data_IF_241333098534
#
_entry.id   IF_241333098534
#
_cell.length_a   1.000
_cell.length_b   1.000
_cell.length_c   1.000
_cell.angle_alpha   90.00
_cell.angle_beta   90.00
_cell.angle_gamma   90.00
#
_symmetry.space_group_name_H-M   'P 1'
#
loop_
_entity.id
_entity.type
_entity.pdbx_description
1 polymer ?
#
# COMPACT_ATOMS: atom_id res chain seq x y z
N UNK A 1 -22.22 7.59 0.83
CA UNK A 1 -21.88 7.69 0.16
C UNK A 1 -22.67 8.18 -0.63
N UNK A 2 -23.49 9.22 -0.56
CA UNK A 2 -24.57 9.57 -1.47
C UNK A 2 -24.77 11.01 -1.43
N UNK A 3 -23.76 11.89 -0.87
CA UNK A 3 -23.77 13.14 -1.59
C UNK A 3 -22.74 14.10 -2.17
N UNK A 4 -22.40 13.64 -2.44
CA UNK A 4 -21.17 14.25 -4.09
C UNK A 4 -21.84 13.83 -5.60
N UNK A 5 -22.67 13.75 -6.13
CA UNK A 5 -23.32 13.49 -7.19
C UNK A 5 -24.04 14.89 -7.77
N UNK A 6 -24.53 15.42 -6.65
CA UNK A 6 -25.38 16.34 -7.30
C UNK A 6 -24.79 17.77 -7.64
N UNK A 7 -23.61 18.18 -8.14
CA UNK A 7 -22.59 19.16 -8.20
C UNK A 7 -21.62 19.58 -9.94
N UNK A 8 -22.43 18.64 -10.81
CA UNK A 8 -22.18 18.47 -12.61
C UNK A 8 -23.73 18.80 -12.54
N UNK A 9 -23.45 20.35 -13.08
CA UNK A 9 -24.38 20.15 -13.57
C UNK A 9 -24.73 20.26 -15.21
N UNK A 10 -25.22 18.83 -15.17
CA UNK A 10 -25.58 18.20 -16.64
C UNK A 10 -26.91 18.70 -16.98
N UNK A 11 -27.16 19.88 -17.22
CA UNK A 11 -28.72 19.97 -17.69
C UNK A 11 -29.30 19.32 -19.07
N UNK A 12 -30.40 18.25 -18.73
CA UNK A 12 -30.33 17.24 -19.55
C UNK A 12 -31.33 18.14 -20.64
N UNK A 13 -31.06 18.05 -21.69
CA UNK A 13 -31.78 18.54 -22.98
C UNK A 13 -33.17 18.44 -22.81
N UNK A 14 -34.11 19.60 -23.49
CA UNK A 14 -35.69 19.77 -23.27
C UNK A 14 -36.07 18.37 -23.61
N UNK A 15 -37.32 17.97 -23.37
CA UNK A 15 -38.09 17.28 -24.02
C UNK A 15 -38.29 17.32 -24.89
N UNK A 16 -37.89 17.31 -26.53
CA UNK A 16 -39.00 17.42 -27.67
C UNK A 16 -40.07 17.25 -27.81
N UNK A 17 -40.99 18.30 -27.72
CA UNK A 17 -42.42 18.41 -28.08
C UNK A 17 -42.68 17.76 -29.39
N UNK A 18 -43.29 16.67 -29.26
CA UNK A 18 -43.83 15.70 -30.38
C UNK A 18 -44.69 15.97 -31.51
N UNK A 19 -45.33 17.18 -31.40
CA UNK A 19 -46.36 17.67 -32.08
C UNK A 19 -45.47 18.72 -33.35
N UNK A 20 -44.34 18.53 -34.08
CA UNK A 20 -44.11 19.60 -34.98
C UNK A 20 -43.75 19.08 -35.99
N UNK A 21 -43.59 17.66 -36.37
CA UNK A 21 -43.22 16.93 -37.52
C UNK A 21 -44.25 16.10 -38.32
N UNK A 22 -45.25 16.92 -38.73
CA UNK A 22 -45.90 16.90 -39.82
C UNK A 22 -45.91 16.98 -40.69
N UNK A 23 -44.72 16.40 -41.55
CA UNK A 23 -44.00 17.47 -42.83
C UNK A 23 -43.64 16.58 -44.04
N UNK A 24 -44.26 15.70 -44.85
CA UNK A 24 -44.05 15.00 -45.90
C UNK A 24 -42.71 14.37 -46.68
N UNK A 25 -41.94 13.52 -46.03
CA UNK A 25 -41.22 12.04 -46.34
C UNK A 25 -41.00 11.35 -45.99
N UNK A 26 -41.87 10.38 -46.77
CA UNK A 26 -41.91 8.96 -46.49
C UNK A 26 -40.27 8.38 -46.46
N UNK A 27 -39.67 8.68 -45.36
CA UNK A 27 -38.54 7.69 -45.17
C UNK A 27 -39.34 6.07 -45.36
N UNK A 28 -38.84 5.61 -46.59
CA UNK A 28 -39.26 4.00 -45.97
C UNK A 28 -38.78 3.36 -44.96
N UNK A 29 -40.03 2.74 -44.19
CA UNK A 29 -39.31 2.24 -43.05
C UNK A 29 -38.77 0.88 -43.32
N UNK A 30 -37.79 0.47 -43.40
CA UNK A 30 -37.17 -0.71 -43.64
C UNK A 30 -37.67 -1.65 -43.43
N UNK A 31 -37.62 -2.62 -44.66
CA UNK A 31 -38.11 -3.71 -44.44
C UNK A 31 -38.18 -4.66 -43.00
N UNK A 32 -39.14 -5.15 -42.76
CA UNK A 32 -39.22 -6.31 -41.59
C UNK A 32 -37.77 -7.23 -41.15
N UNK A 33 -37.53 -7.77 -42.17
CA UNK A 33 -35.98 -8.38 -42.02
C UNK A 33 -34.73 -7.33 -41.84
N UNK A 34 -34.96 -5.81 -42.09
CA UNK A 34 -33.79 -4.83 -41.48
C UNK A 34 -34.06 -4.56 -40.47
N UNK A 35 -35.43 -4.37 -40.07
CA UNK A 35 -35.28 -4.21 -38.33
C UNK A 35 -35.03 -5.30 -37.43
N UNK A 36 -35.36 -6.75 -37.94
CA UNK A 36 -34.78 -7.80 -36.90
C UNK A 36 -33.56 -7.54 -37.06
N UNK A 37 -32.68 -7.66 -38.24
CA UNK A 37 -31.57 -7.73 -38.09
C UNK A 37 -30.84 -6.56 -36.98
N UNK A 38 -31.19 -5.22 -37.20
CA UNK A 38 -30.74 -4.19 -36.30
C UNK A 38 -30.96 -4.42 -34.51
N UNK A 39 -32.22 -5.28 -34.44
CA UNK A 39 -32.83 -5.65 -33.36
C UNK A 39 -31.61 -7.19 -32.51
N UNK A 40 -31.37 -7.64 -33.69
CA UNK A 40 -30.07 -9.08 -33.03
C UNK A 40 -28.96 -8.48 -33.02
N UNK A 41 -28.26 -7.01 -33.61
CA UNK A 41 -27.51 -6.67 -33.86
C UNK A 41 -27.18 -5.74 -32.23
N UNK A 42 -28.17 -4.92 -31.99
CA UNK A 42 -28.37 -4.18 -30.43
C UNK A 42 -28.10 -5.29 -29.32
N UNK A 43 -28.57 -6.72 -29.56
CA UNK A 43 -29.01 -7.72 -28.52
C UNK A 43 -27.47 -8.13 -28.52
N UNK A 44 -26.47 -8.61 -29.62
CA UNK A 44 -25.50 -8.53 -29.80
C UNK A 44 -24.19 -7.80 -28.92
N UNK A 45 -24.39 -6.85 -29.19
CA UNK A 45 -23.68 -5.39 -28.73
C UNK A 45 -23.66 -5.29 -27.05
N UNK A 46 -25.44 -5.67 -26.62
CA UNK A 46 -25.82 -5.77 -25.20
C UNK A 46 -24.77 -6.61 -24.45
N UNK A 47 -25.15 -7.78 -25.12
CA UNK A 47 -24.24 -9.31 -24.64
C UNK A 47 -22.97 -8.82 -24.26
N UNK A 48 -21.89 -8.38 -25.28
CA UNK A 48 -20.60 -8.54 -25.59
C UNK A 48 -20.50 -6.88 -24.79
N UNK A 49 -20.79 -5.95 -24.70
CA UNK A 49 -20.72 -4.63 -23.43
C UNK A 49 -21.10 -5.65 -21.64
N UNK A 50 -21.93 -6.24 -21.61
CA UNK A 50 -21.96 -7.37 -20.46
C UNK A 50 -20.57 -8.00 -20.02
N UNK A 51 -20.68 -8.77 -20.75
CA UNK A 51 -19.17 -9.52 -20.95
C UNK A 51 -17.74 -8.64 -20.85
N UNK A 52 -17.94 -7.62 -21.31
CA UNK A 52 -16.47 -6.84 -20.98
C UNK A 52 -16.42 -6.26 -20.09
N UNK A 53 -18.02 -5.62 -19.44
CA UNK A 53 -17.92 -5.13 -18.13
C UNK A 53 -17.87 -5.80 -16.61
N UNK A 54 -18.20 -7.22 -17.11
CA UNK A 54 -17.36 -8.46 -15.88
C UNK A 54 -16.15 -8.59 -15.75
N UNK A 55 -15.21 -8.70 -16.83
CA UNK A 55 -14.10 -8.86 -17.55
C UNK A 55 -12.98 -7.65 -16.79
N UNK A 56 -13.90 -6.45 -16.71
CA UNK A 56 -13.32 -5.18 -16.54
C UNK A 56 -13.66 -5.17 -14.45
N UNK A 57 -14.81 -5.91 -13.99
CA UNK A 57 -14.44 -5.91 -12.64
C UNK A 57 -13.76 -6.57 -12.20
N UNK A 58 -13.54 -8.15 -13.10
CA UNK A 58 -12.62 -8.60 -12.60
C UNK A 58 -11.06 -8.68 -12.59
N UNK A 59 -10.88 -7.63 -13.56
CA UNK A 59 -9.33 -7.04 -13.94
C UNK A 59 -9.37 -6.24 -12.44
N UNK A 60 -10.26 -4.86 -12.01
CA UNK A 60 -10.02 -4.50 -10.94
C UNK A 60 -9.96 -5.33 -9.67
N UNK A 61 -10.42 -6.06 -9.27
CA UNK A 61 -10.40 -7.16 -8.44
C UNK A 61 -9.33 -7.38 -8.25
N UNK A 62 -8.84 -8.42 -9.16
CA UNK A 62 -7.44 -8.37 -9.25
C UNK A 62 -6.03 -7.40 -8.85
N UNK A 63 -5.94 -6.09 -9.90
CA UNK A 63 -5.61 -4.73 -9.71
C UNK A 63 -5.43 -4.21 -8.10
N UNK A 64 -6.55 -4.23 -7.37
CA UNK A 64 -6.61 -4.32 -5.90
C UNK A 64 -6.31 -5.16 -5.39
N UNK A 65 -6.45 -6.48 -5.00
CA UNK A 65 -5.89 -7.46 -4.53
C UNK A 65 -3.99 -7.15 -4.60
N UNK A 66 -3.91 -6.95 -5.85
CA UNK A 66 -2.51 -7.15 -5.97
C UNK A 66 -1.37 -5.88 -5.14
N UNK A 67 -2.83 -4.38 -5.51
CA UNK A 67 -2.02 -3.18 -4.59
C UNK A 67 -1.61 -3.50 -3.45
N UNK A 68 -3.08 -4.21 -2.65
CA UNK A 68 -2.98 -4.19 -0.97
C UNK A 68 -1.78 -5.42 -0.98
N UNK A 69 -1.47 -6.74 -1.38
CA UNK A 69 -0.44 -7.63 -1.18
C UNK A 69 0.89 -6.51 -0.73
N UNK A 70 1.32 -5.83 -2.27
CA UNK A 70 2.14 -5.02 -2.33
C UNK A 70 2.31 -4.14 -0.94
N UNK A 71 1.53 -3.61 -0.87
CA UNK A 71 1.55 -2.45 0.58
C UNK A 71 1.65 -2.78 1.78
N UNK A 72 1.14 -4.05 1.87
CA UNK A 72 0.85 -4.99 3.26
C UNK A 72 2.26 -5.72 3.33
N UNK A 73 3.22 -5.79 2.01
CA UNK A 73 4.35 -6.20 2.21
C UNK A 73 5.80 -5.59 2.76
N UNK A 74 6.37 -5.81 3.46
CA UNK A 74 7.83 -5.43 3.50
C UNK A 74 8.90 -4.88 2.44
N UNK A 75 8.81 -3.95 1.79
CA UNK A 75 9.76 -3.80 1.21
C UNK A 75 10.00 -2.13 0.41
N UNK A 76 9.59 -1.45 1.25
CA UNK A 76 9.78 0.29 1.47
C UNK A 76 11.48 0.52 2.47
N UNK A 77 12.13 0.78 1.70
CA UNK A 77 13.04 1.03 2.51
C UNK A 77 13.31 2.20 3.81
N UNK A 78 13.50 2.12 4.99
CA UNK A 78 13.01 2.32 5.87
C UNK A 78 13.52 4.01 6.15
N UNK A 79 14.46 4.15 5.71
CA UNK A 79 15.13 5.63 5.98
C UNK A 79 15.71 6.28 4.39
N UNK A 80 15.66 7.72 4.51
CA UNK A 80 16.13 8.49 3.21
C UNK A 80 17.56 8.16 3.10
N UNK A 81 17.83 7.04 2.46
CA UNK A 81 19.36 7.07 1.96
C UNK A 81 19.87 6.42 2.99
N UNK A 82 21.07 6.08 3.70
CA UNK A 82 22.15 5.09 4.99
C UNK A 82 22.82 3.78 3.90
N UNK A 83 23.71 3.41 4.54
CA UNK A 83 23.88 2.35 3.86
C UNK A 83 23.91 0.73 5.22
N UNK A 84 23.84 -0.27 5.15
CA UNK A 84 23.70 -1.09 5.73
C UNK A 84 25.20 -1.43 6.76
N UNK A 85 25.38 -0.86 7.96
CA UNK A 85 27.01 -1.21 8.25
C UNK A 85 26.87 -2.08 9.42
N UNK A 86 25.96 -3.03 9.87
CA UNK A 86 25.81 -4.20 10.15
C UNK A 86 24.65 -5.20 9.98
N UNK A 87 25.00 -6.36 9.19
CA UNK A 87 24.31 -7.06 8.37
C UNK A 87 23.67 -8.05 9.66
N UNK A 88 22.49 -8.72 8.74
CA UNK A 88 21.58 -9.76 9.71
C UNK A 88 22.72 -10.94 9.78
N UNK A 89 22.40 -11.69 11.07
CA UNK A 89 23.19 -12.79 11.13
C UNK A 89 23.87 -12.90 12.42
N UNK A 90 24.95 -13.95 11.98
CA UNK A 90 25.97 -14.14 12.99
C UNK A 90 27.30 -13.15 12.87
N UNK A 91 27.36 -12.23 13.59
CA UNK A 91 28.69 -11.22 13.67
C UNK A 91 29.45 -10.89 14.85
N UNK A 92 30.73 -10.51 15.25
CA UNK A 92 31.63 -10.42 16.21
C UNK A 92 30.72 -9.15 17.14
N UNK A 93 30.81 -9.56 18.30
CA UNK A 93 29.55 -8.44 19.83
C UNK A 93 30.90 -7.53 19.31
N UNK A 94 29.60 -6.51 19.13
CA UNK A 94 30.14 -4.64 19.17
C UNK A 94 30.54 -4.06 19.97
N UNK A 95 29.88 -4.82 21.35
CA UNK A 95 30.14 -3.96 22.77
C UNK A 95 31.50 -5.03 23.36
N UNK A 96 31.77 -5.67 23.17
CA UNK A 96 32.76 -6.70 24.02
C UNK A 96 34.20 -6.63 23.41
N UNK A 97 33.76 -6.65 22.04
CA UNK A 97 35.28 -6.90 21.35
C UNK A 97 35.64 -8.62 21.11
N UNK A 98 34.96 -9.40 22.10
CA UNK A 98 35.20 -10.87 22.30
C UNK A 98 33.70 -11.62 21.74
N UNK A 99 34.01 -12.93 21.17
CA UNK A 99 32.88 -13.37 20.91
C UNK A 99 31.92 -13.29 19.84
N UNK A 100 31.34 -14.04 19.26
CA UNK A 100 29.97 -13.58 18.45
C UNK A 100 28.54 -13.47 18.81
N UNK A 101 28.02 -12.52 18.47
CA UNK A 101 26.43 -12.32 18.52
C UNK A 101 25.70 -12.58 17.18
N UNK A 102 23.97 -12.95 17.54
CA UNK A 102 23.46 -12.93 16.62
C UNK A 102 22.75 -11.62 16.67
N UNK A 103 22.90 -11.11 15.32
CA UNK A 103 22.04 -9.83 14.80
C UNK A 103 20.34 -10.16 14.16
N UNK A 104 19.23 -9.85 14.92
CA UNK A 104 18.13 -10.31 14.38
C UNK A 104 17.64 -9.33 13.40
N UNK A 105 18.38 -8.46 12.49
CA UNK A 105 17.86 -7.43 11.97
C UNK A 105 19.34 -6.97 11.03
N UNK A 106 19.09 -5.76 10.58
CA UNK A 106 20.27 -5.00 9.66
C UNK A 106 20.27 -3.22 10.60
N UNK A 107 21.26 -3.27 10.66
CA UNK A 107 21.42 -1.81 11.03
C UNK A 107 22.01 -0.94 9.84
N UNK A 108 21.01 0.33 10.05
CA UNK A 108 21.37 1.07 8.78
C UNK A 108 21.90 2.32 9.36
N UNK A 109 23.42 2.55 8.96
CA UNK A 109 23.97 3.83 9.34
C UNK A 109 23.16 4.89 8.36
N UNK A 110 23.11 5.86 9.33
CA UNK A 110 22.13 7.45 8.48
C UNK A 110 22.03 8.36 9.46
N UNK A 111 22.30 9.76 9.44
CA UNK A 111 22.28 10.96 10.04
C UNK A 111 21.29 10.69 11.28
N UNK A 112 21.31 11.30 13.04
CA UNK A 112 20.17 11.85 13.82
C UNK A 112 19.54 12.32 13.38
N UNK A 113 18.40 12.15 13.44
CA UNK A 113 16.69 12.60 13.00
C UNK A 113 16.46 12.48 11.71
N UNK A 114 16.78 12.19 10.98
CA UNK A 114 16.37 11.44 9.75
C UNK A 114 15.08 10.70 10.09
N UNK A 115 14.25 11.03 8.96
CA UNK A 115 12.78 9.97 9.24
C UNK A 115 13.01 8.52 8.95
N UNK A 116 11.95 7.99 9.71
CA UNK A 116 12.42 6.56 9.61
C UNK A 116 10.74 6.12 9.13
N UNK A 117 10.46 5.62 8.06
CA UNK A 117 9.52 5.26 7.01
C UNK A 117 9.09 3.68 7.34
N UNK A 118 7.69 3.69 7.22
CA UNK A 118 6.85 2.10 7.69
C UNK A 118 7.10 1.46 6.11
N UNK A 119 8.05 0.65 6.70
CA UNK A 119 8.53 -0.60 5.40
C UNK A 119 6.91 -1.30 4.48
N UNK A 120 5.84 -1.30 5.52
CA UNK A 120 4.48 -1.77 4.88
C UNK A 120 3.59 -0.87 5.24
N UNK A 121 2.21 -0.80 5.13
CA UNK A 121 0.78 -0.90 5.66
C UNK A 121 0.77 -1.56 7.03
N UNK A 122 0.53 -1.12 8.25
CA UNK A 122 -0.16 -2.26 9.27
C UNK A 122 -0.30 -1.70 10.47
N UNK A 123 -0.33 -1.58 11.63
CA UNK A 123 -0.63 -1.70 12.94
C UNK A 123 0.68 -1.36 13.82
N UNK A 124 0.60 -0.51 14.39
CA UNK A 124 1.71 -0.28 15.28
C UNK A 124 0.78 -0.86 16.82
N UNK A 125 1.62 -2.45 16.75
CA UNK A 125 1.46 -2.95 18.10
C UNK A 125 2.06 -2.93 19.20
N UNK A 126 3.46 -1.87 19.08
CA UNK A 126 4.03 -1.19 20.29
C UNK A 126 5.08 -0.11 19.83
N UNK A 127 4.60 0.90 20.45
CA UNK A 127 5.45 2.28 20.65
C UNK A 127 5.77 2.68 21.86
N UNK A 128 7.49 2.94 22.28
CA UNK A 128 7.61 2.94 23.18
C UNK A 128 9.17 2.95 23.54
N UNK A 129 9.74 2.55 24.70
CA UNK A 129 11.25 2.75 25.18
C UNK A 129 10.96 0.64 25.66
N UNK A 130 11.95 -0.30 24.79
CA UNK A 130 11.82 -1.75 24.60
C UNK A 130 13.24 -2.17 25.08
N UNK A 131 13.85 -2.13 25.94
CA UNK A 131 14.94 -2.66 26.52
C UNK A 131 16.09 -2.28 26.18
N UNK A 132 16.85 -3.16 25.23
CA UNK A 132 18.26 -2.57 24.37
C UNK A 132 17.74 -1.99 22.96
N UNK A 133 16.91 -1.93 22.80
CA UNK A 133 16.34 -1.26 21.38
C UNK A 133 16.27 -0.13 21.50
N UNK A 134 16.07 0.65 22.59
CA UNK A 134 15.41 2.02 22.88
C UNK A 134 14.46 2.76 22.63
N UNK A 135 14.53 3.69 22.38
CA UNK A 135 13.22 3.93 21.36
C UNK A 135 12.89 3.10 20.59
N UNK A 136 11.44 2.44 20.63
CA UNK A 136 11.12 1.33 19.66
C UNK A 136 9.82 1.46 18.98
N UNK A 137 9.67 1.07 18.08
CA UNK A 137 8.11 0.72 16.97
C UNK A 137 8.55 -0.79 16.70
N UNK A 138 7.01 -1.33 16.75
CA UNK A 138 6.46 -2.66 16.50
C UNK A 138 5.24 -2.57 15.45
N UNK A 139 5.36 -2.77 14.38
CA UNK A 139 4.37 -2.79 13.17
C UNK A 139 3.81 -4.28 13.15
N UNK A 140 2.70 -4.38 12.93
CA UNK A 140 1.84 -5.75 11.97
C UNK A 140 1.55 -5.24 11.53
N UNK A 141 1.84 -6.36 10.25
CA UNK A 141 1.31 -6.52 8.74
C UNK A 141 0.25 -7.39 8.38
N UNK A 142 0.13 -7.56 7.21
CA UNK A 142 -1.03 -8.39 7.02
C UNK A 142 0.12 -9.84 6.57
N UNK A 143 -0.45 -10.95 6.09
CA UNK A 143 0.49 -12.02 5.16
C UNK A 143 1.12 -12.25 6.35
N UNK A 144 1.25 -12.38 7.40
CA UNK A 144 2.13 -12.49 8.57
C UNK A 144 3.31 -11.89 9.02
N UNK A 145 4.06 -10.94 8.37
CA UNK A 145 4.73 -10.28 8.50
C UNK A 145 4.88 -9.22 9.79
N UNK A 146 5.93 -8.64 10.14
CA UNK A 146 5.95 -7.95 11.25
C UNK A 146 7.48 -7.13 10.92
N UNK A 147 7.46 -5.68 11.53
CA UNK A 147 8.79 -5.20 11.38
C UNK A 147 8.63 -4.64 12.94
N UNK A 148 9.85 -4.42 12.68
CA UNK A 148 10.81 -3.55 13.99
C UNK A 148 11.68 -2.70 13.87
N UNK A 149 11.69 -0.99 15.04
CA UNK A 149 12.26 -0.29 14.13
C UNK A 149 13.22 0.22 15.69
N UNK A 150 14.49 -0.15 15.91
CA UNK A 150 14.86 0.74 17.46
C UNK A 150 16.13 1.52 17.10
N UNK A 151 16.52 2.02 18.47
CA UNK A 151 17.33 3.46 18.43
C UNK A 151 17.11 4.39 18.28
N UNK A 152 15.81 5.17 17.90
CA UNK A 152 14.87 6.18 17.32
C UNK A 152 15.16 6.90 18.39
N UNK A 153 15.41 8.59 17.90
CA UNK A 153 15.20 9.61 19.15
C UNK A 153 14.25 10.19 19.17
N UNK A 154 12.98 9.87 18.28
CA UNK A 154 11.48 10.66 18.62
C UNK A 154 10.81 9.24 17.97
N UNK A 155 9.76 9.38 18.59
CA UNK A 155 8.18 8.09 17.46
C UNK A 155 7.01 9.82 17.09
N UNK A 156 6.76 9.04 16.17
CA UNK A 156 5.86 10.12 15.42
C UNK A 156 4.30 9.57 15.84
N UNK A 157 4.30 7.85 15.81
CA UNK A 157 3.11 7.36 15.80
C UNK A 157 2.73 6.20 17.52
N UNK A 158 1.80 6.16 17.95
CA UNK A 158 1.37 5.30 18.65
C UNK A 158 0.64 4.36 18.78
N UNK A 159 1.27 3.15 20.13
CA UNK A 159 0.39 2.00 19.52
C UNK A 159 -1.51 2.01 19.28
N UNK A 160 -2.13 1.27 18.54
CA UNK A 160 -2.90 1.05 17.91
C UNK A 160 -3.27 1.96 16.84
N UNK A 161 -2.50 2.84 16.36
CA UNK A 161 -2.68 3.23 15.30
C UNK A 161 -2.14 3.00 13.90
N UNK A 162 -2.83 2.97 12.74
CA UNK A 162 -3.13 2.46 11.58
C UNK A 162 -2.10 3.09 10.65
N UNK A 163 -0.47 2.77 10.01
CA UNK A 163 0.16 3.85 9.60
C UNK A 163 0.15 2.98 7.50
N UNK A 164 0.43 3.71 6.92
CA UNK A 164 0.94 3.19 5.41
C UNK A 164 1.98 3.15 4.84
N UNK A 165 2.28 2.49 4.06
CA UNK A 165 3.58 1.98 3.22
C UNK A 165 4.34 3.53 3.65
N UNK A 166 5.26 3.56 3.61
CA UNK A 166 6.15 5.05 3.29
C UNK A 166 5.89 6.13 4.40
N UNK A 167 4.60 6.02 5.41
CA UNK A 167 4.54 6.50 6.42
C UNK A 167 5.93 7.33 7.19
N UNK A 168 6.47 8.45 8.09
CA UNK A 168 6.86 8.42 9.05
C UNK A 168 5.98 8.09 10.17
N UNK A 169 7.23 7.05 10.51
CA UNK A 169 6.68 6.61 11.88
C UNK A 169 7.62 6.68 13.66
N UNK A 170 8.64 8.15 12.98
CA UNK A 170 9.43 8.42 13.67
C UNK A 170 11.17 8.81 13.14
N UNK A 171 11.98 8.79 14.11
CA UNK A 171 12.82 9.43 13.31
C UNK A 171 14.65 9.00 14.04
N UNK A 172 14.97 8.72 12.93
CA UNK A 172 16.74 8.12 13.70
C UNK A 172 17.26 8.64 14.95
N UNK A 173 18.09 7.65 15.81
CA UNK A 173 18.25 7.94 16.78
C UNK A 173 19.83 7.30 17.49
N UNK A 174 20.11 7.44 18.53
CA UNK A 174 21.22 6.33 19.27
C UNK A 174 20.55 6.01 20.72
N UNK A 175 19.19 5.81 20.90
CA UNK A 175 18.59 6.00 22.25
C UNK A 175 19.16 4.29 22.85
N UNK A 176 19.10 3.71 23.58
CA UNK A 176 19.36 1.82 23.98
C UNK A 176 20.55 1.64 24.16
N UNK A 177 20.96 0.53 23.27
CA UNK A 177 22.16 -0.07 23.13
C UNK A 177 22.79 -0.01 21.88
N UNK A 178 23.72 1.24 21.32
CA UNK A 178 23.90 1.73 20.36
C UNK A 178 25.01 2.91 20.90
N UNK A 179 25.93 2.23 19.66
CA UNK A 179 27.76 2.74 19.26
C UNK A 179 27.24 4.24 18.72
N UNK A 180 26.50 4.48 18.11
CA UNK A 180 26.22 5.66 17.37
C UNK A 180 24.39 6.24 16.53
N UNK A 181 24.52 7.21 15.99
CA UNK A 181 23.54 6.86 14.97
C UNK A 181 23.18 6.05 14.06
N UNK A 182 22.40 5.27 14.08
CA UNK A 182 21.64 4.39 13.08
C UNK A 182 20.16 3.77 13.08
N UNK A 183 19.21 3.41 12.75
CA UNK A 183 18.32 2.81 12.61
C UNK A 183 18.78 0.53 12.47
N UNK A 184 18.00 0.15 13.43
CA UNK A 184 18.07 -1.05 13.98
C UNK A 184 16.77 -1.18 13.01
N UNK A 185 16.91 -2.63 12.26
CA UNK A 185 15.77 -2.61 11.50
C UNK A 185 15.57 -4.27 11.12
N UNK A 186 14.28 -4.85 11.22
CA UNK A 186 13.77 -6.29 11.72
C UNK A 186 12.64 -6.20 10.68
N UNK A 187 12.84 -7.49 9.94
CA UNK A 187 11.42 -7.69 9.37
C UNK A 187 11.19 -9.12 10.02
N UNK A 188 10.08 -9.41 10.27
CA UNK A 188 9.77 -10.81 10.76
C UNK A 188 8.59 -11.38 9.86
N UNK A 189 8.79 -12.94 9.79
CA UNK A 189 7.62 -13.51 9.15
C UNK A 189 7.38 -14.56 9.90
N UNK A 190 5.57 -14.66 10.14
CA UNK A 190 5.37 -15.66 11.23
C UNK A 190 5.98 -15.86 12.12
N UNK A 191 6.63 -14.72 12.89
CA UNK A 191 7.36 -14.74 14.41
C UNK A 191 9.05 -15.06 14.05
N UNK A 192 9.50 -15.81 12.87
CA UNK A 192 10.73 -15.93 12.67
C UNK A 192 11.55 -14.46 12.03
N UNK A 193 12.14 -14.12 12.37
CA UNK A 193 13.26 -13.20 12.05
C UNK A 193 14.01 -13.60 10.50
N UNK A 194 13.72 -13.01 9.52
CA UNK A 194 14.04 -13.41 7.84
C UNK A 194 15.16 -11.80 7.78
N UNK A 195 16.00 -12.03 6.88
CA UNK A 195 16.95 -11.14 6.41
C UNK A 195 16.22 -10.04 5.81
N UNK A 196 16.27 -8.63 6.59
CA UNK A 196 15.49 -7.99 5.75
C UNK A 196 15.94 -7.44 3.75
N UNK A 197 17.39 -7.73 3.88
CA UNK A 197 17.80 -7.23 2.63
C UNK A 197 17.28 -8.29 1.19
N UNK A 198 16.83 -9.45 2.08
CA UNK A 198 15.87 -10.18 1.13
C UNK A 198 14.56 -9.45 0.54
N UNK A 199 13.87 -8.95 0.68
CA UNK A 199 12.68 -8.37 0.68
C UNK A 199 12.88 -6.45 0.34
N UNK A 200 13.73 -6.03 0.24
CA UNK A 200 14.41 -4.46 -0.30
C UNK A 200 15.05 -4.54 -1.37
#
# INVERSE_FOLDING_TARGET
MRSQMEKSGAQLPPKSDASVYAGKGGASLGSASEVNVMLEQEKNISLQAKAKAEDLQKLIGAIENENYRRDATPSQWPTDGGYISSPFGGRPNPFSGYGRDWHPGIDIAVDYGTPVYASAAGYVQQAGWYGGYGKYIRLGHDFGYETAYGHMSRLAVSAGSFVKKGEVIGYVGSTGYSTGPHLHFEILKYGEQVNPSSLM
#
